data_IF_369778393603
#
_entry.id   IF_369778393603
#
_cell.length_a   1.000
_cell.length_b   1.000
_cell.length_c   1.000
_cell.angle_alpha   90.00
_cell.angle_beta   90.00
_cell.angle_gamma   90.00
#
_symmetry.space_group_name_H-M   'P 1'
#
loop_
_entity.id
_entity.type
_entity.pdbx_description
1 polymer ?
#
# COMPACT_ATOMS: atom_id res chain seq x y z
N UNK A 1 -4.03 8.78 -19.06
CA UNK A 1 -4.50 9.41 -18.05
C UNK A 1 -5.58 9.74 -17.95
N UNK A 2 -6.78 10.11 -18.62
CA UNK A 2 -8.21 10.23 -18.31
C UNK A 2 -8.64 8.73 -18.17
N UNK A 3 -7.82 7.90 -19.30
CA UNK A 3 -8.89 6.00 -19.15
C UNK A 3 -7.88 5.85 -17.71
N UNK A 4 -7.15 5.86 -17.41
CA UNK A 4 -6.57 5.52 -16.35
C UNK A 4 -7.42 6.02 -14.40
N UNK A 5 -7.81 7.66 -15.13
CA UNK A 5 -8.11 8.23 -13.86
C UNK A 5 -9.87 7.43 -13.69
N UNK A 6 -10.46 7.10 -14.75
CA UNK A 6 -11.88 6.70 -14.96
C UNK A 6 -12.08 5.33 -14.42
N UNK A 7 -10.95 4.34 -14.84
CA UNK A 7 -10.86 2.97 -14.45
C UNK A 7 -10.65 3.10 -12.97
N UNK A 8 -9.88 4.18 -12.43
CA UNK A 8 -9.50 4.06 -11.00
C UNK A 8 -10.91 4.52 -9.91
N UNK A 9 -11.41 5.54 -10.55
CA UNK A 9 -12.80 5.91 -10.14
C UNK A 9 -13.76 5.10 -9.98
N UNK A 10 -13.99 4.69 -10.71
CA UNK A 10 -14.85 2.95 -10.92
C UNK A 10 -14.78 1.83 -9.66
N UNK A 11 -13.50 1.75 -9.73
CA UNK A 11 -12.88 0.56 -8.89
C UNK A 11 -13.26 1.57 -7.56
N UNK A 12 -12.59 2.79 -7.01
CA UNK A 12 -12.50 3.43 -6.04
C UNK A 12 -14.02 3.45 -4.97
N UNK A 13 -14.84 3.84 -6.20
CA UNK A 13 -16.43 4.00 -6.08
C UNK A 13 -17.00 2.60 -5.37
N UNK A 14 -16.29 1.58 -6.22
CA UNK A 14 -17.04 0.17 -6.25
C UNK A 14 -16.31 -0.37 -4.61
N UNK A 15 -15.42 -0.03 -4.54
CA UNK A 15 -14.95 -0.43 -2.85
C UNK A 15 -15.64 0.90 -1.62
N UNK A 16 -15.46 1.62 -2.23
CA UNK A 16 -16.65 2.96 -1.09
C UNK A 16 -17.62 2.60 -1.03
N UNK A 17 -18.80 1.95 -1.53
CA UNK A 17 -19.81 1.59 -1.85
C UNK A 17 -20.04 0.15 -1.00
N UNK A 18 -19.34 -1.16 -1.13
CA UNK A 18 -18.94 -2.04 -0.26
C UNK A 18 -18.76 -1.96 1.23
N UNK A 19 -17.80 -0.44 1.30
CA UNK A 19 -17.21 -0.89 2.95
C UNK A 19 -17.54 0.41 3.63
N UNK A 20 -18.47 1.51 3.20
CA UNK A 20 -19.21 2.64 3.64
C UNK A 20 -20.16 2.12 4.95
N UNK A 21 -21.51 1.33 4.71
CA UNK A 21 -22.02 0.54 5.48
C UNK A 21 -21.35 -0.45 6.52
N UNK A 22 -20.21 -0.68 6.73
CA UNK A 22 -19.55 -1.85 7.56
C UNK A 22 -18.66 -0.27 8.27
N UNK A 23 -18.21 0.60 7.64
CA UNK A 23 -16.93 1.41 8.50
C UNK A 23 -18.17 2.62 9.02
N UNK A 24 -19.23 2.79 8.72
CA UNK A 24 -20.27 3.34 9.59
C UNK A 24 -20.58 2.93 10.64
N UNK A 25 -20.69 1.73 10.82
CA UNK A 25 -20.99 0.41 11.83
C UNK A 25 -19.66 0.09 12.68
N UNK A 26 -18.36 0.00 12.34
CA UNK A 26 -17.05 -0.16 13.06
C UNK A 26 -17.01 1.03 13.90
N UNK A 27 -16.04 0.37 14.88
CA UNK A 27 -15.31 0.54 16.00
C UNK A 27 -14.29 2.03 15.18
N UNK A 28 -13.90 2.95 16.20
CA UNK A 28 -12.50 3.79 15.70
C UNK A 28 -10.64 3.29 15.32
N UNK A 29 -10.81 2.18 16.11
CA UNK A 29 -9.66 1.25 16.00
C UNK A 29 -9.81 0.85 14.39
N UNK A 30 -10.58 -0.19 13.99
CA UNK A 30 -11.10 -1.16 12.85
C UNK A 30 -10.79 0.38 11.85
N UNK A 31 -11.56 1.37 11.59
CA UNK A 31 -11.37 2.64 11.09
C UNK A 31 -10.02 3.80 10.74
N UNK A 32 -9.37 3.33 11.82
CA UNK A 32 -7.66 3.51 11.89
C UNK A 32 -6.90 2.12 11.07
N UNK A 33 -7.23 1.08 11.24
CA UNK A 33 -6.35 0.36 10.55
C UNK A 33 -7.35 0.13 9.21
N UNK A 34 -8.14 0.54 8.52
CA UNK A 34 -8.95 0.58 7.14
C UNK A 34 -8.24 1.70 6.30
N UNK A 35 -7.78 2.70 7.37
CA UNK A 35 -7.03 3.91 6.66
C UNK A 35 -5.48 3.64 6.44
N UNK A 36 -5.04 2.83 7.66
CA UNK A 36 -3.53 2.42 7.24
C UNK A 36 -3.52 1.42 5.88
N UNK A 37 -4.24 0.73 5.96
CA UNK A 37 -4.52 -0.25 4.89
C UNK A 37 -4.75 0.47 3.48
N UNK A 38 -5.86 1.59 3.56
CA UNK A 38 -5.99 2.16 2.02
C UNK A 38 -4.99 3.45 1.87
N UNK A 39 -4.06 3.83 2.35
CA UNK A 39 -2.39 4.59 2.22
C UNK A 39 -1.79 3.87 1.08
N UNK A 40 -1.33 2.29 1.14
CA UNK A 40 -0.89 1.87 0.00
C UNK A 40 -1.19 2.25 -0.70
N UNK A 41 -2.88 1.50 -1.05
CA UNK A 41 -3.49 1.77 -2.19
C UNK A 41 -3.77 2.87 -2.79
N UNK A 42 -3.91 4.40 -2.14
CA UNK A 42 -3.73 5.80 -2.68
C UNK A 42 -2.57 6.01 -3.60
N UNK A 43 -1.61 5.31 -2.82
CA UNK A 43 -0.12 5.89 -3.41
C UNK A 43 0.32 5.09 -4.70
N UNK A 44 0.03 3.37 -4.66
CA UNK A 44 -0.32 3.08 -6.08
C UNK A 44 -1.30 3.26 -7.31
N UNK A 45 -2.20 4.19 -6.39
CA UNK A 45 -3.18 4.63 -7.61
C UNK A 45 -2.89 6.06 -7.97
N UNK A 46 -2.04 6.70 -7.53
CA UNK A 46 -1.18 8.00 -7.98
C UNK A 46 -0.06 7.52 -8.67
N UNK A 47 0.68 6.32 -8.52
CA UNK A 47 1.76 5.92 -9.57
C UNK A 47 1.21 5.85 -10.78
N UNK A 48 -0.21 4.99 -10.43
CA UNK A 48 -0.72 4.34 -11.95
C UNK A 48 -1.12 5.32 -12.75
N UNK A 49 -2.33 6.78 -11.87
CA UNK A 49 -2.22 7.86 -12.74
C UNK A 49 -2.04 8.74 -13.16
N UNK A 50 -0.40 8.94 -12.77
CA UNK A 50 -0.04 9.95 -13.34
C UNK A 50 2.03 9.32 -13.75
N UNK A 51 1.80 7.74 -14.00
CA UNK A 51 2.76 7.00 -14.46
C UNK A 51 4.05 7.97 -13.71
N UNK A 52 4.38 7.84 -12.52
CA UNK A 52 5.30 8.12 -11.99
C UNK A 52 6.19 6.66 -12.12
N UNK A 53 7.23 6.75 -12.09
CA UNK A 53 8.65 5.89 -11.94
C UNK A 53 8.46 5.50 -10.45
N UNK A 54 7.76 5.89 -9.92
CA UNK A 54 8.03 5.54 -8.19
C UNK A 54 8.36 3.70 -7.50
N UNK A 55 9.01 3.76 -7.38
CA UNK A 55 8.84 2.13 -7.00
C UNK A 55 8.05 1.80 -6.36
N UNK A 56 7.60 0.28 -6.67
CA UNK A 56 6.25 -0.65 -6.45
C UNK A 56 6.34 -0.78 -4.65
N UNK A 57 5.48 -0.86 -3.79
CA UNK A 57 5.80 -1.67 -2.33
C UNK A 57 6.47 -2.54 -2.04
N UNK A 58 6.67 -3.32 -2.75
CA UNK A 58 7.49 -4.45 -2.76
C UNK A 58 8.78 -4.17 -2.72
N UNK A 59 9.50 -3.43 -3.57
CA UNK A 59 10.53 -2.36 -4.12
C UNK A 59 10.73 -1.72 -2.54
N UNK A 60 10.07 -0.75 -2.47
CA UNK A 60 10.20 0.18 -0.87
C UNK A 60 10.39 -0.53 0.14
N UNK A 61 9.91 -2.01 0.20
CA UNK A 61 10.05 -2.84 1.57
C UNK A 61 11.60 -3.37 1.37
N UNK A 62 11.92 -3.63 0.31
CA UNK A 62 13.22 -4.38 -0.13
C UNK A 62 14.12 -3.18 0.67
N UNK A 63 14.24 -1.96 -0.30
CA UNK A 63 14.82 -0.41 0.21
C UNK A 63 15.15 -0.60 1.67
N UNK A 64 13.86 -0.23 2.12
CA UNK A 64 14.21 0.44 3.82
C UNK A 64 14.44 -1.27 4.39
N UNK A 65 14.18 -2.55 3.78
CA UNK A 65 14.55 -3.59 4.91
C UNK A 65 16.14 -4.23 4.61
N UNK A 66 16.24 -3.96 3.17
CA UNK A 66 17.63 -4.81 2.63
C UNK A 66 18.74 -4.49 3.75
N UNK A 67 19.38 -3.37 4.22
CA UNK A 67 20.33 -3.05 5.28
C UNK A 67 20.00 -3.63 6.45
N UNK A 68 18.99 -3.67 7.36
CA UNK A 68 18.71 -4.67 8.41
C UNK A 68 18.95 -6.18 8.14
N UNK A 69 18.63 -6.53 6.86
CA UNK A 69 18.13 -8.19 6.55
C UNK A 69 19.94 -8.79 6.34
N UNK A 70 20.74 -7.77 5.88
CA UNK A 70 21.86 -7.48 5.33
C UNK A 70 22.71 -8.02 7.06
N UNK A 71 22.45 -7.09 8.05
CA UNK A 71 22.94 -6.96 9.32
C UNK A 71 22.54 -8.55 10.26
N UNK A 72 21.47 -8.86 9.89
CA UNK A 72 21.11 -10.01 10.32
C UNK A 72 21.59 -11.22 10.10
N UNK A 73 21.96 -11.05 8.13
CA UNK A 73 22.29 -12.80 7.74
C UNK A 73 23.82 -12.59 8.05
N UNK A 74 24.77 -11.29 8.59
CA UNK A 74 25.96 -11.48 8.79
C UNK A 74 25.73 -11.49 10.29
N UNK A 75 25.18 -11.59 10.82
CA UNK A 75 25.09 -12.43 12.44
C UNK A 75 25.21 -13.31 13.02
N UNK A 76 23.96 -14.35 12.09
CA UNK A 76 23.83 -15.49 12.20
C UNK A 76 25.09 -16.49 11.21
N UNK A 77 25.58 -15.59 10.25
CA UNK A 77 26.72 -16.85 9.81
C UNK A 77 27.93 -17.05 10.20
N UNK A 78 27.79 -17.86 11.11
CA UNK A 78 29.08 -18.53 11.90
C UNK A 78 30.15 -18.34 10.88
N UNK A 79 31.47 -18.19 11.09
CA UNK A 79 32.54 -18.19 10.36
C UNK A 79 32.75 -19.55 10.36
N UNK A 80 32.73 -19.86 8.85
CA UNK A 80 33.00 -21.31 8.30
C UNK A 80 34.73 -21.02 8.43
#
# INVERSE_FOLDING_TARGET
>A
MFEKTVFLVIVCLGILFCDAPKLKQSNRRDRIVYGLLALPILYLSGVYVLDLAWPNLDELVHFFFSNPAHKIVEAIKVPI
#
